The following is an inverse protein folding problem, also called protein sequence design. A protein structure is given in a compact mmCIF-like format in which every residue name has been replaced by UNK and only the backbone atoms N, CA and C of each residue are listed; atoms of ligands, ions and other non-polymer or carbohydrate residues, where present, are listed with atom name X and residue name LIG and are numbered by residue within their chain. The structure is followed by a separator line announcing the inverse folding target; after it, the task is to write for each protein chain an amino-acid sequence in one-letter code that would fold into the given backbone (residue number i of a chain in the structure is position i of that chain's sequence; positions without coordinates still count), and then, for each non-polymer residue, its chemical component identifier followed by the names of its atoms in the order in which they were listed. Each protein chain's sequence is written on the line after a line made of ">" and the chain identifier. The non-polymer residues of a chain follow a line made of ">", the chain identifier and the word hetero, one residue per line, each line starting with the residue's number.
data_IF_828724550561
#
_entry.id   IF_828724550561
#
_cell.length_a   1.000
_cell.length_b   1.000
_cell.length_c   1.000
_cell.angle_alpha   90.00
_cell.angle_beta   90.00
_cell.angle_gamma   90.00
#
_symmetry.space_group_name_H-M   'P 1'
#
loop_
_entity.id
_entity.type
_entity.pdbx_description
1 polymer ?
#
# COMPACT_ATOMS: atom_id res chain seq x y z
N UNK A 1 -3.79 22.93 13.10
CA UNK A 1 -4.26 21.54 12.60
C UNK A 1 -3.13 21.09 11.61
N UNK A 2 -2.91 19.56 12.41
CA UNK A 2 -1.96 18.57 11.22
C UNK A 2 -2.33 18.47 9.96
N UNK A 3 -1.38 18.81 9.14
CA UNK A 3 -2.08 18.09 7.62
C UNK A 3 -1.87 16.84 7.82
N UNK A 4 -3.78 15.98 7.76
CA UNK A 4 -3.32 14.84 7.74
C UNK A 4 -3.31 14.14 6.44
N UNK A 5 -2.61 12.97 6.39
CA UNK A 5 -2.51 12.26 5.42
C UNK A 5 -2.52 10.55 5.23
N UNK A 6 -3.46 10.59 4.47
CA UNK A 6 -3.19 8.38 4.39
C UNK A 6 -2.50 7.90 3.46
N UNK A 7 -2.14 7.14 3.41
CA UNK A 7 -1.63 5.99 2.77
C UNK A 7 -2.87 4.99 2.48
N UNK A 8 -3.78 4.64 1.35
CA UNK A 8 -4.74 3.45 1.01
C UNK A 8 -3.73 2.21 0.72
N UNK A 9 -3.90 0.92 1.47
CA UNK A 9 -3.52 0.04 0.43
C UNK A 9 -4.42 -1.04 0.61
N UNK A 10 -4.72 -2.03 -0.27
CA UNK A 10 -5.60 -3.22 -0.31
C UNK A 10 -5.00 -4.56 0.03
N UNK A 11 -6.04 -5.09 0.43
CA UNK A 11 -5.36 -6.81 0.74
C UNK A 11 -6.74 -7.31 0.78
N UNK A 12 -6.46 -8.97 0.08
CA UNK A 12 -7.72 -9.86 0.55
C UNK A 12 -6.69 -10.95 1.46
N UNK A 13 -7.56 -11.92 1.72
CA UNK A 13 -7.31 -12.79 3.23
C UNK A 13 -5.95 -13.77 3.01
N UNK A 14 -5.23 -13.35 1.66
CA UNK A 14 -4.15 -14.49 1.17
C UNK A 14 -2.97 -14.71 2.09
N UNK A 15 -2.44 -15.75 2.80
CA UNK A 15 -1.79 -15.56 3.59
C UNK A 15 -0.15 -14.57 3.34
N UNK A 16 0.22 -14.59 1.78
CA UNK A 16 1.12 -13.97 1.33
C UNK A 16 1.20 -12.30 1.47
N UNK A 17 -0.05 -11.70 1.95
CA UNK A 17 -0.48 -10.45 1.60
C UNK A 17 -1.14 -10.16 3.14
N UNK A 18 -1.97 -10.42 3.69
CA UNK A 18 -2.70 -10.04 4.75
C UNK A 18 -1.79 -10.03 5.72
N UNK A 19 -0.83 -10.97 6.58
CA UNK A 19 0.42 -11.01 7.49
C UNK A 19 1.10 -9.57 7.39
N UNK A 20 1.34 -9.04 6.45
CA UNK A 20 1.90 -7.40 6.19
C UNK A 20 0.78 -6.30 7.03
N UNK A 21 -0.51 -6.59 7.07
CA UNK A 21 -1.25 -5.43 7.12
C UNK A 21 -0.67 -4.48 8.39
N UNK A 22 -0.60 -5.93 9.79
CA UNK A 22 0.10 -4.40 11.25
C UNK A 22 1.43 -4.12 10.84
N UNK A 23 2.29 -5.02 10.28
CA UNK A 23 3.54 -4.22 9.87
C UNK A 23 3.58 -2.86 8.95
N UNK A 24 2.83 -2.61 7.78
CA UNK A 24 2.50 -1.70 7.12
C UNK A 24 1.70 -0.55 8.05
N UNK A 25 0.92 -0.82 8.65
CA UNK A 25 0.22 0.10 9.42
C UNK A 25 0.64 1.02 10.30
N UNK A 26 2.06 0.23 11.05
CA UNK A 26 2.81 0.40 11.95
C UNK A 26 4.09 1.22 11.10
N UNK A 27 4.77 0.76 10.20
CA UNK A 27 5.44 1.67 9.37
C UNK A 27 5.03 3.09 8.88
N UNK A 28 3.64 3.03 8.56
CA UNK A 28 3.33 4.18 7.99
C UNK A 28 2.94 5.81 9.10
N UNK A 29 2.47 4.61 10.33
CA UNK A 29 1.49 5.44 11.34
C UNK A 29 3.35 6.21 12.13
N UNK A 30 4.59 5.28 11.73
CA UNK A 30 5.95 6.02 12.45
C UNK A 30 6.14 6.73 11.72
N UNK A 31 5.96 7.08 10.67
CA UNK A 31 6.29 8.37 9.55
C UNK A 31 5.08 9.23 9.15
N UNK A 32 4.10 9.46 10.12
CA UNK A 32 3.45 10.14 10.07
C UNK A 32 2.02 10.35 9.18
N UNK A 33 1.62 9.20 8.55
CA UNK A 33 0.90 8.84 7.41
C UNK A 33 -0.30 8.09 8.71
N UNK A 34 -1.66 8.43 8.41
CA UNK A 34 -2.72 7.48 8.44
C UNK A 34 -2.85 6.38 7.64
N UNK A 35 -3.53 5.04 7.58
CA UNK A 35 -3.73 4.19 7.11
C UNK A 35 -5.33 3.76 6.70
N UNK A 36 -5.76 3.59 5.30
CA UNK A 36 -7.05 3.06 4.90
C UNK A 36 -6.84 1.87 4.33
N UNK A 37 -7.30 1.33 4.65
CA UNK A 37 -7.56 -0.55 4.14
C UNK A 37 -8.27 -0.78 3.46
N UNK A 38 -8.59 -0.71 1.92
CA UNK A 38 -9.58 -1.67 1.57
C UNK A 38 -9.75 -2.56 1.34
N UNK A 39 -10.72 -3.63 1.72
CA UNK A 39 -10.64 -5.53 1.92
C UNK A 39 -12.09 -5.51 1.15
N UNK A 40 -11.93 -6.12 -0.08
CA UNK A 40 -13.03 -6.45 -0.84
C UNK A 40 -13.17 -8.29 0.08
N UNK A 41 -14.21 -8.88 -0.33
CA UNK A 41 -14.41 -9.89 -0.11
C UNK A 41 -15.21 -10.31 1.08
N UNK A 42 -15.63 -11.64 1.62
CA UNK A 42 -16.25 -11.92 3.18
C UNK A 42 -15.19 -12.15 4.20
N UNK A 43 -16.07 -11.77 5.58
CA UNK A 43 -15.53 -11.81 6.81
C UNK A 43 -15.05 -13.32 7.23
N UNK A 44 -13.45 -13.08 7.87
CA UNK A 44 -13.04 -14.99 8.39
C UNK A 44 -12.62 -14.49 9.41
N UNK A 45 -12.45 -15.39 10.41
CA UNK A 45 -11.80 -15.46 11.56
C UNK A 45 -10.33 -14.81 11.55
N UNK A 46 -9.34 -15.11 10.31
CA UNK A 46 -7.92 -14.28 10.31
C UNK A 46 -7.99 -13.09 10.28
N UNK A 47 -9.18 -12.34 9.03
CA UNK A 47 -9.48 -11.11 9.61
C UNK A 47 -9.71 -10.51 10.85
N UNK A 48 -10.61 -11.44 11.64
CA UNK A 48 -10.20 -10.58 13.18
C UNK A 48 -9.52 -10.76 13.88
N UNK A 49 -8.92 -11.66 13.11
CA UNK A 49 -7.73 -11.81 14.51
C UNK A 49 -6.43 -10.60 13.84
N UNK A 50 -6.60 -10.66 12.67
CA UNK A 50 -5.67 -9.25 12.09
C UNK A 50 -5.73 -8.00 12.77
N UNK A 51 -7.09 -7.74 12.81
CA UNK A 51 -7.43 -6.90 12.50
C UNK A 51 -7.77 -5.72 14.11
N UNK A 52 -8.12 -6.98 15.02
CA UNK A 52 -8.12 -6.80 16.61
C UNK A 52 -6.15 -6.60 17.22
N UNK A 53 -4.83 -7.11 16.31
CA UNK A 53 -4.10 -7.34 16.80
C UNK A 53 -3.42 -5.54 15.77
N UNK A 54 -4.03 -5.01 15.30
CA UNK A 54 -3.74 -3.24 15.41
C UNK A 54 -4.88 -2.34 16.18
N UNK A 55 -5.88 -2.79 16.34
CA UNK A 55 -7.24 -1.77 17.06
C UNK A 55 -7.00 -2.05 18.74
N UNK A 56 -6.99 -3.44 19.26
CA UNK A 56 -7.00 -3.49 20.38
C UNK A 56 -5.58 -4.08 20.87
N UNK A 57 -4.49 -3.88 20.56
CA UNK A 57 -3.10 -4.34 20.86
C UNK A 57 -2.20 -3.65 20.63
N UNK A 58 -2.26 -2.64 19.94
CA UNK A 58 -1.19 -2.31 18.85
C UNK A 58 -0.69 -1.24 20.24
N UNK A 59 0.85 -1.42 20.72
CA UNK A 59 1.11 0.15 21.56
C UNK A 59 0.77 1.35 22.04
N UNK A 60 0.48 1.76 20.32
CA UNK A 60 0.13 3.48 20.47
C UNK A 60 -2.14 3.08 19.88
N UNK A 61 -2.14 4.66 19.28
CA UNK A 61 -3.35 5.27 19.14
C UNK A 61 -3.32 4.46 17.37
N UNK A 62 -3.89 3.61 17.17
CA UNK A 62 -3.97 3.41 15.50
C UNK A 62 -4.80 4.74 15.00
N UNK A 63 -4.58 5.21 13.99
CA UNK A 63 -5.53 5.70 12.59
C UNK A 63 -5.39 5.02 11.92
N UNK A 64 -6.57 3.90 11.85
CA UNK A 64 -6.65 2.44 10.32
C UNK A 64 -8.21 3.08 10.24
N UNK A 65 -8.53 3.39 9.26
CA UNK A 65 -10.15 3.12 8.62
C UNK A 65 -9.73 1.53 7.66
N UNK A 66 -10.93 1.09 7.88
CA UNK A 66 -11.13 -0.26 6.90
C UNK A 66 -12.56 -0.22 6.56
N UNK A 67 -12.27 -0.55 5.07
CA UNK A 67 -13.58 -0.45 4.25
C UNK A 67 -13.84 -1.82 3.55
N UNK A 68 -14.64 -2.45 3.80
CA UNK A 68 -15.17 -3.43 3.47
C UNK A 68 -16.19 -3.69 2.02
N UNK A 69 -16.15 -4.34 1.30
CA UNK A 69 -17.38 -4.38 0.60
C UNK A 69 -17.46 -5.91 -0.03
N UNK A 70 -18.50 -5.87 -0.89
CA UNK A 70 -18.38 -7.58 -1.43
C UNK A 70 -18.36 -7.47 -2.88
N UNK A 71 -17.51 -8.64 -3.27
CA UNK A 71 -17.47 -8.61 -4.56
C UNK A 71 -17.62 -10.16 -4.84
N UNK A 72 -17.55 -11.06 -5.81
CA UNK A 72 -17.70 -12.40 -6.26
C UNK A 72 -16.17 -12.84 -5.83
N UNK A 73 -15.79 -14.22 -5.82
CA UNK A 73 -14.84 -14.82 -5.43
C UNK A 73 -14.11 -14.99 -6.36
N UNK A 74 -14.32 -15.21 -7.74
CA UNK A 74 -13.90 -14.86 -8.47
C UNK A 74 -12.76 -14.09 -8.97
N UNK A 75 -13.61 -12.71 -8.74
CA UNK A 75 -12.81 -11.10 -8.92
C UNK A 75 -12.20 -10.77 -7.71
N UNK A 76 -11.93 -11.47 -6.67
CA UNK A 76 -11.38 -10.91 -5.25
C UNK A 76 -10.41 -10.17 -5.60
N UNK A 77 -9.46 -10.91 -6.16
CA UNK A 77 -8.11 -10.53 -6.54
C UNK A 77 -7.91 -9.14 -7.28
N UNK A 78 -8.78 -9.56 -8.07
CA UNK A 78 -8.42 -7.64 -9.30
C UNK A 78 -9.23 -6.82 -8.41
N UNK A 79 -10.45 -7.01 -7.52
CA UNK A 79 -10.89 -6.25 -6.75
C UNK A 79 -10.24 -5.05 -5.71
N UNK A 80 -9.15 -6.37 -5.11
CA UNK A 80 -8.33 -6.25 -4.15
C UNK A 80 -7.15 -5.28 -5.10
N UNK A 81 -6.41 -5.61 -5.74
CA UNK A 81 -5.25 -4.83 -6.92
C UNK A 81 -6.23 -3.46 -6.80
N UNK A 82 -7.35 -3.38 -7.63
CA UNK A 82 -7.88 -1.74 -7.92
C UNK A 82 -8.68 -1.10 -7.08
N UNK A 83 -9.22 -1.54 -5.93
CA UNK A 83 -9.85 -0.49 -5.00
C UNK A 83 -9.21 0.55 -4.17
N UNK A 84 -7.87 0.04 -4.27
CA UNK A 84 -6.95 1.82 -3.93
C UNK A 84 -7.50 2.58 -4.66
N UNK A 85 -7.35 2.96 -6.02
CA UNK A 85 -7.61 3.64 -6.91
C UNK A 85 -8.87 4.34 -6.89
N UNK A 86 -9.99 3.80 -6.02
CA UNK A 86 -11.38 4.54 -5.48
C UNK A 86 -11.26 5.12 -4.17
N UNK A 87 -10.33 5.19 -3.46
CA UNK A 87 -10.07 5.63 -2.33
C UNK A 87 -10.86 7.29 -2.23
N UNK A 88 -10.73 7.80 -3.36
CA UNK A 88 -11.47 9.29 -3.26
C UNK A 88 -13.03 9.16 -3.03
N UNK A 89 -14.05 7.42 -3.56
CA UNK A 89 -15.48 8.01 -2.97
C UNK A 89 -15.54 7.79 -1.36
N UNK A 90 -14.11 7.83 -0.82
CA UNK A 90 -14.56 7.60 0.76
C UNK A 90 -14.69 8.89 0.88
N UNK A 91 -15.78 9.72 1.74
CA UNK A 91 -16.03 10.74 2.04
C UNK A 91 -15.27 11.13 3.41
N UNK A 92 -13.61 11.11 3.38
CA UNK A 92 -12.75 11.26 4.47
C UNK A 92 -12.28 12.76 3.95
N UNK A 93 -12.99 14.39 4.40
CA UNK A 93 -13.33 15.20 4.01
C UNK A 93 -12.14 15.59 4.77
N UNK A 94 -11.66 14.89 6.11
CA UNK A 94 -10.33 15.42 6.80
C UNK A 94 -8.69 14.78 6.39
N UNK A 95 -8.35 14.53 4.74
CA UNK A 95 -6.89 14.29 4.57
C UNK A 95 -7.40 14.93 3.68
N UNK A 96 -5.82 15.97 3.75
CA UNK A 96 -5.37 16.81 2.68
C UNK A 96 -4.80 15.49 1.11
N UNK A 97 -4.46 14.88 1.20
CA UNK A 97 -3.53 14.09 0.83
C UNK A 97 -4.01 12.47 1.25
N UNK A 98 -4.61 11.66 -0.30
CA UNK A 98 -4.73 10.60 -0.16
C UNK A 98 -3.35 10.20 -1.07
N UNK A 99 -2.70 9.16 -0.64
CA UNK A 99 -1.59 8.12 -1.90
C UNK A 99 -1.44 6.64 -1.92
N UNK A 100 -1.47 6.21 -2.97
CA UNK A 100 -2.13 4.47 -3.03
C UNK A 100 -0.42 4.04 -2.65
N UNK A 101 -0.62 2.61 -2.37
CA UNK A 101 0.33 1.68 -1.82
C UNK A 101 -0.04 0.72 -1.49
N UNK A 102 0.87 -0.05 -1.98
CA UNK A 102 0.87 -1.73 -1.80
C UNK A 102 1.18 -2.29 0.10
N UNK A 103 0.33 -2.95 0.25
CA UNK A 103 0.50 -4.40 1.57
C UNK A 103 1.08 -4.79 2.11
N UNK A 104 2.23 -4.92 1.10
CA UNK A 104 3.63 -5.62 0.94
C UNK A 104 4.71 -4.39 0.50
N UNK A 105 4.49 -3.32 0.76
CA UNK A 105 5.36 -2.47 0.30
C UNK A 105 5.64 -1.56 1.86
N UNK A 106 6.76 -1.84 2.71
CA UNK A 106 6.99 -1.29 4.01
C UNK A 106 7.74 0.14 3.61
N UNK A 107 7.46 1.33 4.04
CA UNK A 107 7.85 2.20 4.33
C UNK A 107 9.38 2.34 5.57
N UNK A 108 10.20 3.05 4.70
CA UNK A 108 11.21 3.00 5.76
C UNK A 108 11.79 4.76 6.20
N UNK A 109 10.94 5.30 5.67
CA UNK A 109 11.95 6.92 5.46
C UNK A 109 10.81 7.74 5.35
N UNK A 110 10.51 8.99 6.00
CA UNK A 110 9.80 10.11 5.47
C UNK A 110 10.07 10.75 4.37
N UNK A 111 10.53 9.93 2.82
CA UNK A 111 10.37 10.03 1.33
C UNK A 111 9.57 10.94 0.99
N UNK A 112 8.04 10.49 1.56
CA UNK A 112 6.63 10.51 0.78
C UNK A 112 6.65 12.04 1.40
N UNK A 113 6.49 13.01 0.05
CA UNK A 113 6.47 14.28 0.47
C UNK A 113 5.84 14.98 -0.44
N UNK A 114 4.58 14.51 -0.91
CA UNK A 114 3.66 14.68 -2.33
C UNK A 114 3.25 16.46 -1.92
N UNK A 115 3.15 17.00 -3.56
CA UNK A 115 2.44 18.25 -3.29
C UNK A 115 1.07 18.09 -3.36
N UNK A 116 0.45 19.25 -2.60
CA UNK A 116 -0.78 18.91 -2.14
C UNK A 116 -1.64 19.78 -3.48
N UNK A 117 -1.34 20.31 -4.43
CA UNK A 117 -2.46 20.93 -5.57
C UNK A 117 -2.25 20.38 -7.02
N UNK A 118 -1.75 18.89 -6.58
CA UNK A 118 -1.06 18.46 -7.37
C UNK A 118 -1.58 16.78 -7.64
N UNK A 119 -0.64 16.06 -8.51
CA UNK A 119 -0.71 14.70 -8.59
C UNK A 119 0.55 14.28 -8.56
N UNK A 120 1.15 13.48 -7.57
CA UNK A 120 2.56 13.10 -7.77
C UNK A 120 2.83 11.79 -7.26
N UNK A 121 3.45 11.85 -8.82
CA UNK A 121 3.59 10.02 -9.17
C UNK A 121 4.85 10.07 -8.72
N UNK A 122 5.55 8.97 -7.93
CA UNK A 122 7.17 8.60 -7.41
C UNK A 122 7.08 7.54 -8.34
N UNK A 123 8.62 7.45 -8.95
CA UNK A 123 9.18 6.29 -9.93
C UNK A 123 8.99 6.31 -11.02
N UNK A 124 7.91 7.03 -11.88
CA UNK A 124 7.60 6.90 -13.02
C UNK A 124 8.87 6.51 -14.44
N UNK A 125 10.01 7.30 -13.63
CA UNK A 125 10.82 6.61 -14.75
C UNK A 125 11.53 5.38 -14.51
N UNK A 126 11.06 4.39 -13.87
CA UNK A 126 11.52 3.13 -13.71
C UNK A 126 10.11 2.81 -14.73
N UNK A 127 9.42 3.27 -15.58
CA UNK A 127 8.37 2.19 -16.37
C UNK A 127 8.38 3.06 -17.25
N UNK A 128 8.14 2.71 -18.41
CA UNK A 128 7.80 3.65 -19.85
C UNK A 128 6.44 3.36 -20.14
N UNK A 129 5.93 2.20 -19.58
CA UNK A 129 4.37 1.61 -20.14
C UNK A 129 3.57 2.28 -19.38
N UNK A 130 3.45 2.35 -17.89
CA UNK A 130 2.38 2.48 -16.94
C UNK A 130 2.77 3.21 -16.09
N UNK A 131 1.78 4.22 -15.44
CA UNK A 131 2.40 4.68 -13.88
C UNK A 131 2.44 3.78 -12.84
N UNK A 132 3.27 3.99 -12.26
CA UNK A 132 3.42 2.74 -11.27
C UNK A 132 2.29 3.10 -10.01
N UNK A 133 1.18 2.30 -9.50
CA UNK A 133 0.56 2.36 -8.58
C UNK A 133 0.46 2.68 -7.31
N UNK A 134 2.02 2.04 -6.83
CA UNK A 134 2.72 2.71 -5.96
C UNK A 134 4.10 3.50 -5.73
N UNK A 135 4.09 4.43 -5.90
CA UNK A 135 3.17 5.58 -5.14
C UNK A 135 2.15 6.36 -5.60
N UNK A 136 1.29 7.08 -5.92
CA UNK A 136 0.61 7.79 -6.95
C UNK A 136 -0.27 8.37 -5.70
N UNK A 137 -0.37 10.50 -5.90
CA UNK A 137 -0.62 10.41 -4.60
C UNK A 137 -1.28 11.62 -5.08
N UNK A 138 -2.87 12.22 -4.57
CA UNK A 138 -3.72 13.56 -4.69
C UNK A 138 -4.60 14.08 -3.92
N UNK A 139 -5.03 15.15 -3.81
CA UNK A 139 -5.96 15.43 -2.97
C UNK A 139 -7.20 14.14 -2.72
N UNK A 140 -8.11 13.80 -1.90
CA UNK A 140 -9.31 13.49 -1.98
C UNK A 140 -10.68 13.80 -3.41
N UNK A 141 -10.46 14.99 -3.18
CA UNK A 141 -10.81 15.72 -4.32
C UNK A 141 -10.80 15.58 -6.33
N UNK A 142 -9.26 15.57 -6.10
CA UNK A 142 -8.64 15.50 -7.13
C UNK A 142 -8.82 13.88 -7.85
N UNK A 143 -8.69 12.85 -6.74
CA UNK A 143 -8.81 11.48 -6.76
C UNK A 143 -10.10 11.26 -7.70
N UNK A 144 -11.51 11.83 -6.81
CA UNK A 144 -12.54 11.67 -7.40
C UNK A 144 -12.57 12.16 -8.90
N UNK A 145 -11.96 13.05 -9.46
CA UNK A 145 -12.12 14.06 -10.53
C UNK A 145 -11.11 12.88 -11.28
N UNK A 146 -9.97 12.58 -11.42
CA UNK A 146 -8.97 11.39 -12.19
C UNK A 146 -9.83 10.37 -12.16
N UNK A 147 -10.49 9.89 -11.61
CA UNK A 147 -10.75 8.45 -11.60
C UNK A 147 -12.43 8.60 -11.69
N UNK A 148 -13.51 9.72 -12.35
CA UNK A 148 -14.70 10.00 -12.51
C UNK A 148 -15.65 9.53 -11.21
N UNK A 149 -15.42 9.26 -10.12
CA UNK A 149 -15.67 8.54 -9.16
C UNK A 149 -17.15 8.80 -9.05
N UNK A 150 -18.54 8.46 -9.01
CA UNK A 150 -19.76 8.30 -8.83
C UNK A 150 -20.19 8.30 -7.11
N UNK A 151 -19.51 7.97 -6.09
CA UNK A 151 -19.69 7.75 -4.91
C UNK A 151 -19.92 6.35 -4.83
N UNK A 152 -20.24 5.54 -5.67
CA UNK A 152 -20.23 4.05 -5.00
C UNK A 152 -19.00 3.06 -5.18
N UNK A 153 -18.24 2.67 -4.12
CA UNK A 153 -17.03 1.90 -4.72
C UNK A 153 -17.42 0.82 -5.72
N UNK A 154 -17.98 -0.19 -5.13
CA UNK A 154 -18.15 -1.52 -5.96
C UNK A 154 -18.54 -0.87 -7.24
N UNK A 155 -19.85 -0.07 -7.80
CA UNK A 155 -19.96 0.12 -8.65
C UNK A 155 -18.98 0.86 -9.67
N UNK A 156 -18.34 1.74 -9.14
CA UNK A 156 -17.15 2.04 -10.26
C UNK A 156 -15.94 1.14 -10.58
N UNK A 157 -15.65 0.17 -9.44
CA UNK A 157 -15.23 -0.73 -9.70
C UNK A 157 -15.50 -2.10 -10.89
N UNK A 158 -16.59 -1.96 -11.00
CA UNK A 158 -17.35 -3.34 -11.82
C UNK A 158 -17.26 -2.42 -12.97
N UNK A 159 -17.59 -1.33 -13.51
CA UNK A 159 -17.41 -0.58 -14.59
C UNK A 159 -16.27 -0.71 -15.29
N UNK A 160 -15.08 -0.82 -14.67
CA UNK A 160 -13.93 -0.34 -14.94
C UNK A 160 -12.98 -1.67 -15.59
N UNK A 161 -13.47 -2.60 -14.76
CA UNK A 161 -13.37 -4.53 -14.35
C UNK A 161 -13.68 -4.50 -16.05
N UNK A 162 -15.08 -4.63 -15.70
CA UNK A 162 -15.98 -5.14 -17.02
C UNK A 162 -15.08 -4.63 -18.81
N UNK A 163 -14.57 -3.15 -18.80
CA UNK A 163 -14.01 -2.77 -19.47
C UNK A 163 -12.19 -3.49 -19.71
N UNK A 164 -11.45 -3.53 -18.84
CA UNK A 164 -10.55 -3.99 -18.75
C UNK A 164 -10.30 -4.95 -18.79
N UNK A 165 -10.65 -5.99 -18.13
CA UNK A 165 -10.66 -7.56 -18.32
C UNK A 165 -11.03 -8.02 -19.89
N UNK A 166 -11.37 -7.09 -20.59
CA UNK A 166 -11.66 -7.48 -22.29
C UNK A 166 -10.40 -7.05 -22.83
N UNK A 167 -9.90 -5.65 -22.61
CA UNK A 167 -9.26 -5.12 -23.29
C UNK A 167 -7.74 -5.14 -22.56
N UNK A 168 -7.20 -5.97 -21.94
CA UNK A 168 -5.66 -6.02 -21.05
C UNK A 168 -5.85 -7.61 -21.13
N UNK A 169 -4.64 -7.88 -21.83
CA UNK A 169 -4.25 -9.08 -21.93
C UNK A 169 -3.68 -9.68 -20.58
N UNK A 170 -2.99 -8.55 -19.59
CA UNK A 170 -2.08 -8.88 -18.48
C UNK A 170 -3.10 -8.59 -17.41
N UNK A 171 -3.95 -9.48 -16.90
CA UNK A 171 -4.56 -8.78 -15.55
C UNK A 171 -4.11 -8.48 -14.18
N UNK A 172 -2.64 -8.64 -14.21
CA UNK A 172 -1.90 -8.61 -13.28
C UNK A 172 -1.43 -7.08 -13.36
N UNK A 173 -1.22 -6.27 -14.24
CA UNK A 173 -1.44 -5.22 -14.62
C UNK A 173 -2.71 -4.14 -14.91
N UNK A 174 -3.88 -4.70 -14.71
CA UNK A 174 -4.78 -3.54 -14.69
C UNK A 174 -5.22 -2.33 -14.22
N UNK A 175 -4.91 -2.34 -12.80
CA UNK A 175 -5.02 -1.36 -11.66
C UNK A 175 -3.74 -0.10 -12.27
N UNK A 176 -2.79 -0.62 -13.14
CA UNK A 176 -1.74 0.22 -13.59
C UNK A 176 -2.08 0.86 -15.07
N UNK A 177 -2.95 0.19 -15.76
CA UNK A 177 -3.47 0.63 -16.95
C UNK A 177 -5.04 1.24 -16.40
N UNK A 178 -5.95 1.17 -15.89
CA UNK A 178 -6.62 2.24 -15.30
C UNK A 178 -5.88 3.07 -14.79
N UNK A 179 -4.91 3.20 -13.52
CA UNK A 179 -4.40 4.57 -13.47
C UNK A 179 -3.72 5.07 -14.48
N UNK A 180 -3.10 4.51 -15.58
CA UNK A 180 -2.69 5.31 -16.91
C UNK A 180 -3.17 5.66 -17.56
N UNK A 181 -4.43 5.63 -18.11
CA UNK A 181 -5.50 5.69 -18.93
C UNK A 181 -6.00 7.21 -18.39
N UNK A 182 -6.23 6.93 -16.59
CA UNK A 182 -7.17 8.47 -16.03
C UNK A 182 -6.24 9.26 -15.83
N UNK A 183 -4.87 9.23 -15.64
CA UNK A 183 -3.68 10.28 -15.63
C UNK A 183 -3.40 10.58 -17.21
N UNK A 184 -4.24 9.98 -17.93
CA UNK A 184 -3.31 10.61 -19.36
C UNK A 184 -4.00 11.84 -19.65
N UNK A 185 -4.62 12.09 -18.98
CA UNK A 185 -6.00 13.32 -19.74
C UNK A 185 -5.14 14.61 -18.03
N UNK A 186 -4.55 14.56 -17.60
CA UNK A 186 -4.34 15.04 -16.88
C UNK A 186 -2.46 15.66 -16.31
N UNK A 187 -2.06 15.13 -17.83
CA UNK A 187 -0.07 15.18 -17.37
C UNK A 187 0.26 16.17 -17.46
N UNK A 188 -0.26 17.41 -17.26
CA UNK A 188 0.33 18.94 -17.18
C UNK A 188 0.04 19.41 -15.37
N UNK A 189 -0.76 18.33 -15.23
CA UNK A 189 -1.17 18.83 -13.26
C UNK A 189 -0.22 17.54 -12.81
N UNK A 190 0.93 16.61 -13.09
CA UNK A 190 1.47 15.71 -12.46
C UNK A 190 3.02 16.00 -12.22
N UNK A 191 2.92 15.99 -10.83
CA UNK A 191 4.97 15.97 -10.67
C UNK A 191 5.32 14.81 -10.43
N UNK A 192 6.06 14.74 -11.29
CA UNK A 192 6.65 13.45 -11.16
C UNK A 192 8.15 13.20 -9.96
N UNK A 193 8.30 12.58 -9.16
CA UNK A 193 9.22 12.39 -8.07
C UNK A 193 10.02 11.07 -8.79
N UNK A 194 10.92 11.20 -9.68
CA UNK A 194 12.35 9.92 -10.06
C UNK A 194 12.91 9.77 -8.60
N UNK A 195 12.97 7.75 -8.94
CA UNK A 195 13.51 7.65 -7.97
C UNK A 195 14.88 7.47 -8.49
N UNK A 196 15.23 6.96 -9.44
CA UNK A 196 16.27 6.24 -10.10
C UNK A 196 16.54 4.61 -10.29
N UNK A 197 17.13 4.36 -10.91
CA UNK A 197 17.44 3.23 -10.88
C UNK A 197 18.64 2.43 -10.05
N UNK A 198 19.29 1.55 -8.93
CA UNK A 198 19.82 1.43 -8.83
C UNK A 198 20.64 0.76 -9.16
N UNK A 199 22.32 0.81 -8.82
CA UNK A 199 23.64 0.69 -9.90
C UNK A 199 23.69 -0.89 -9.51
N UNK A 200 22.58 -1.53 -8.74
CA UNK A 200 22.77 -2.75 -8.31
C UNK A 200 22.12 -3.55 -8.80
N UNK A 201 20.79 -3.12 -9.15
CA UNK A 201 19.97 -3.96 -9.52
C UNK A 201 18.61 -3.09 -10.86
N UNK A 202 17.89 -3.80 -11.08
CA UNK A 202 16.54 -2.63 -12.11
C UNK A 202 15.75 -2.50 -10.90
N UNK A 203 16.01 -1.90 -9.55
CA UNK A 203 14.73 -1.97 -8.78
C UNK A 203 15.42 -0.11 -8.40
N UNK A 204 14.58 0.50 -8.17
CA UNK A 204 14.47 2.03 -7.58
C UNK A 204 15.68 2.15 -6.40
N UNK A 205 16.03 3.05 -6.62
CA UNK A 205 17.30 3.50 -5.38
C UNK A 205 16.25 3.63 -4.12
N UNK A 206 17.53 3.15 -3.10
CA UNK A 206 16.90 2.99 -1.43
C UNK A 206 15.75 1.99 -1.26
N UNK A 207 15.31 0.76 -2.19
CA UNK A 207 14.64 -0.13 -2.34
C UNK A 207 15.09 -1.53 -1.99
N UNK A 208 14.60 -2.24 -1.04
CA UNK A 208 14.88 -3.38 -1.05
C UNK A 208 13.71 -4.15 -1.52
N UNK A 209 14.72 -4.86 -2.78
CA UNK A 209 13.40 -5.29 -3.19
C UNK A 209 12.81 -7.12 -2.84
N UNK A 210 11.89 -7.92 -3.12
CA UNK A 210 12.03 -8.73 -2.31
C UNK A 210 12.62 -10.14 -3.21
N UNK A 211 13.78 -10.07 -4.16
CA UNK A 211 14.64 -10.71 -4.71
C UNK A 211 15.55 -10.90 -3.78
N UNK A 212 16.30 -9.75 -3.19
CA UNK A 212 17.42 -8.90 -1.95
C UNK A 212 17.56 -8.85 -1.11
N UNK A 213 16.60 -9.11 -0.31
CA UNK A 213 16.77 -9.64 0.97
C UNK A 213 18.09 -9.92 1.22
N UNK A 214 18.20 -11.13 0.95
CA UNK A 214 19.39 -12.07 1.48
C UNK A 214 21.18 -11.44 0.98
N UNK A 215 20.90 -10.54 -0.50
CA UNK A 215 21.95 -9.63 -1.02
C UNK A 215 22.04 -8.57 -0.50
N UNK A 216 22.21 -8.75 1.03
CA UNK A 216 21.87 -6.67 1.32
C UNK A 216 23.06 -5.67 0.93
N UNK A 217 23.08 -5.34 -0.18
CA UNK A 217 23.81 -4.31 -0.15
C UNK A 217 23.25 -2.72 0.27
N UNK A 218 24.09 -2.23 1.64
CA UNK A 218 23.76 -1.65 1.86
C UNK A 218 23.91 -0.07 0.97
N UNK A 219 22.73 0.43 0.40
CA UNK A 219 22.52 1.56 0.05
C UNK A 219 22.82 2.21 1.56
N UNK A 220 23.10 3.57 1.91
CA UNK A 220 23.12 4.24 2.92
C UNK A 220 21.96 4.82 3.10
N UNK A 221 20.83 4.77 1.92
CA UNK A 221 19.41 5.52 2.53
C UNK A 221 18.72 4.42 2.46
N UNK A 222 17.65 4.45 2.91
CA UNK A 222 16.62 3.08 2.93
C UNK A 222 15.44 4.09 2.64
N UNK A 223 14.76 3.93 1.35
CA UNK A 223 13.35 4.49 1.17
C UNK A 223 12.31 3.70 2.08
N UNK A 224 11.89 2.65 0.98
CA UNK A 224 11.42 1.07 1.09
C UNK A 224 11.48 -0.10 0.87
N UNK A 225 11.01 -1.16 1.23
CA UNK A 225 11.35 -2.67 1.10
C UNK A 225 9.92 -3.01 0.64
N UNK A 226 10.14 -3.83 -0.48
CA UNK A 226 9.45 -5.09 -0.80
C UNK A 226 9.27 -5.91 -0.37
N UNK A 227 7.70 -6.60 0.83
CA UNK A 227 8.28 -7.37 1.48
C UNK A 227 8.53 -8.79 1.41
N UNK A 228 9.57 -9.93 1.45
CA UNK A 228 9.20 -11.30 1.16
C UNK A 228 8.54 -11.98 1.37
N UNK A 229 7.82 -13.02 -0.18
CA UNK A 229 6.74 -14.15 0.70
C UNK A 229 7.10 -14.76 2.00
N UNK A 230 5.90 -15.01 2.02
CA UNK A 230 5.94 -15.69 4.12
C UNK A 230 6.67 -14.71 5.15
N UNK A 231 6.72 -13.65 4.74
CA UNK A 231 7.58 -12.45 6.13
C UNK A 231 7.53 -13.07 7.08
N UNK A 232 7.04 -13.42 7.92
CA UNK A 232 6.05 -14.77 8.75
C UNK A 232 7.34 -15.82 9.08
N UNK A 233 7.85 -16.46 7.85
CA UNK A 233 8.61 -17.41 7.99
C UNK A 233 10.18 -17.48 9.53
N UNK A 234 10.59 -18.13 9.76
CA UNK A 234 11.97 -18.25 10.62
C UNK A 234 12.98 -17.69 9.61
N UNK A 235 12.70 -17.36 8.98
CA UNK A 235 13.90 -17.18 8.04
C UNK A 235 13.76 -16.20 7.40
N UNK A 236 12.74 -15.36 7.12
CA UNK A 236 12.22 -13.64 6.67
C UNK A 236 12.17 -13.11 7.80
N UNK A 237 11.99 -13.72 9.10
CA UNK A 237 11.32 -12.51 9.97
C UNK A 237 11.77 -11.87 10.45
N UNK A 238 13.51 -12.48 11.10
CA UNK A 238 14.30 -11.81 11.59
C UNK A 238 14.95 -10.51 10.46
N UNK A 239 15.15 -10.71 9.01
CA UNK A 239 15.40 -9.58 8.21
C UNK A 239 14.43 -8.19 8.12
N UNK A 240 13.11 -8.85 8.05
CA UNK A 240 11.94 -8.26 8.50
C UNK A 240 12.16 -6.86 9.64
N UNK A 241 12.54 -7.72 10.83
CA UNK A 241 12.44 -7.02 12.15
C UNK A 241 13.70 -6.09 12.36
N UNK A 242 14.80 -6.62 11.45
CA UNK A 242 15.83 -6.09 11.29
C UNK A 242 15.98 -4.12 10.44
N UNK A 243 15.21 -4.38 9.57
CA UNK A 243 14.50 -3.10 8.77
C UNK A 243 14.23 -2.35 9.74
N UNK A 244 13.14 -2.99 10.20
CA UNK A 244 12.18 -2.03 10.94
C UNK A 244 13.03 -1.49 12.28
N UNK A 245 13.82 -2.14 12.93
CA UNK A 245 14.49 -1.62 13.82
C UNK A 245 15.47 -0.47 13.63
N UNK A 246 16.30 -0.89 12.34
CA UNK A 246 17.01 0.61 11.73
C UNK A 246 16.86 1.88 11.33
N UNK A 247 15.50 1.30 10.88
CA UNK A 247 15.03 2.73 9.73
C UNK A 247 13.79 2.96 11.00
N UNK A 248 13.37 2.56 11.66
CA UNK A 248 11.57 3.22 12.15
C UNK A 248 11.63 3.56 13.84
N UNK A 249 13.09 3.02 14.25
CA UNK A 249 13.02 3.67 15.95
C UNK A 249 12.23 3.40 16.56
N UNK A 250 11.88 1.90 16.60
CA UNK A 250 10.19 1.46 17.57
C UNK A 250 10.84 1.44 18.92
N UNK A 251 9.81 1.45 19.59
CA UNK A 251 10.46 1.29 21.36
C UNK A 251 10.19 -0.54 21.55
N UNK A 252 10.73 -0.50 22.69
CA UNK A 252 11.13 -2.10 23.18
C UNK A 252 9.14 -2.82 23.40
N UNK A 253 8.55 -1.96 23.69
CA UNK A 253 6.97 -2.44 23.50
C UNK A 253 6.58 -2.57 22.34
N UNK A 254 6.52 -1.88 21.16
CA UNK A 254 6.39 -2.07 19.68
C UNK A 254 7.11 -3.19 19.39
N UNK A 255 8.23 -3.75 19.43
CA UNK A 255 9.13 -4.54 19.25
C UNK A 255 8.52 -5.99 19.78
N UNK A 256 7.78 -5.92 20.69
CA UNK A 256 6.94 -6.99 21.51
C UNK A 256 5.92 -7.41 21.03
N UNK A 257 5.19 -6.21 20.77
CA UNK A 257 3.63 -6.51 20.12
C UNK A 257 4.24 -7.12 18.65
N UNK A 258 4.85 -6.43 17.92
CA UNK A 258 5.17 -7.50 16.63
C UNK A 258 5.61 -8.56 16.82
N UNK A 259 6.84 -9.02 17.39
CA UNK A 259 7.34 -10.22 17.80
C UNK A 259 5.74 -11.33 18.59
N UNK A 260 4.74 -10.72 19.26
CA UNK A 260 3.43 -11.42 19.58
C UNK A 260 2.58 -11.45 18.50
N UNK A 261 2.59 -10.47 17.63
CA UNK A 261 1.50 -10.65 16.83
C UNK A 261 2.12 -12.06 15.42
N UNK A 262 3.22 -11.79 15.17
CA UNK A 262 3.92 -12.74 14.29
C UNK A 262 3.91 -13.79 14.63
N UNK A 263 4.16 -14.19 16.25
CA UNK A 263 4.02 -15.99 16.81
C UNK A 263 2.48 -16.08 17.30
N UNK A 264 1.70 -15.37 17.06
CA UNK A 264 0.63 -15.63 17.24
C UNK A 264 -0.55 -16.26 15.86
N UNK A 265 0.32 -15.24 14.75
CA UNK A 265 -0.42 -15.67 13.32
C UNK A 265 0.34 -17.26 12.72
N UNK A 266 1.43 -17.32 13.30
CA UNK A 266 1.77 -18.70 12.91
C UNK A 266 0.51 -19.94 13.53
N UNK A 267 0.34 -19.51 14.82
CA UNK A 267 -0.59 -20.42 15.40
C UNK A 267 -1.95 -20.86 14.43
N UNK A 268 -2.41 -19.27 13.66
CA UNK A 268 -3.90 -19.38 12.74
C UNK A 268 -3.73 -20.16 11.98
N UNK A 269 -2.91 -20.07 11.37
CA UNK A 269 -2.20 -20.70 9.82
C UNK A 269 -1.99 -22.19 10.08
#
# INVERSE_FOLDING_TARGET
>A
MRNKRAVVVSTNYSDNYFFFLPLIHFAWQKIGWDVICMMPGKENKKRNFVLSSIIDKAPYAPALTIITFSCSEENEVLYTQCSRLYAGNLAVPEYEVIMTGDVDMLPLSNYWNPARDKITVYGKDLSDEHYPICYAAASPEKWREIMSLTGNVTMDIDCDLDYYTIVCTDKWVIDQEILTASLGLYHNEIVYVNRGKSPHSDYPIGRIDRSAWVASHKETERIDCHMPRKGYSNENWPLVLNEIKENLNPTEEEINWLEQYRNDYIKIM
#
